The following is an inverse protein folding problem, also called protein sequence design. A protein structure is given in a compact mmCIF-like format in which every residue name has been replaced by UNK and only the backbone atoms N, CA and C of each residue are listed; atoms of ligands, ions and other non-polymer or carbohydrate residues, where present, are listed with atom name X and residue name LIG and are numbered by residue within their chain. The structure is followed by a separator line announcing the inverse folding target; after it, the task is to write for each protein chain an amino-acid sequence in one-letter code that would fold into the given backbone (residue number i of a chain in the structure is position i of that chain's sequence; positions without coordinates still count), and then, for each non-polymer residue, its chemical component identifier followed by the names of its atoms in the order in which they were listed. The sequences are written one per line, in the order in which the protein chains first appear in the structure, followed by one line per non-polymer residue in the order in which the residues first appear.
data_IF_741378553300
#
_entry.id   IF_741378553300
#
_cell.length_a   1.000
_cell.length_b   1.000
_cell.length_c   1.000
_cell.angle_alpha   90.00
_cell.angle_beta   90.00
_cell.angle_gamma   90.00
#
_symmetry.space_group_name_H-M   'P 1'
#
loop_
_entity.id
_entity.type
_entity.pdbx_description
1 polymer ?
#
# COMPACT_ATOMS: atom_id res chain seq x y z
N UNK A 1 13.72 -48.52 37.82
CA UNK A 1 11.91 -49.61 38.30
C UNK A 1 11.48 -49.23 39.22
N UNK A 2 9.94 -48.81 38.98
CA UNK A 2 9.34 -48.16 40.51
C UNK A 2 8.23 -48.06 39.41
N UNK A 3 7.08 -48.95 39.33
CA UNK A 3 5.68 -48.47 39.12
C UNK A 3 4.89 -48.36 39.65
N UNK A 4 3.92 -47.43 39.66
CA UNK A 4 2.70 -47.18 40.27
C UNK A 4 1.87 -46.53 39.45
N UNK A 5 0.98 -47.77 39.18
CA UNK A 5 -0.65 -48.28 39.30
C UNK A 5 -1.56 -47.49 38.21
N UNK A 6 -2.20 -47.74 37.46
CA UNK A 6 -3.59 -47.72 37.06
C UNK A 6 -4.48 -47.29 38.02
N UNK A 7 -5.27 -46.41 37.30
CA UNK A 7 -7.32 -46.76 38.10
C UNK A 7 -8.12 -46.24 36.71
N UNK A 8 -8.84 -47.00 36.18
CA UNK A 8 -9.49 -47.40 35.15
C UNK A 8 -11.39 -46.83 35.63
N UNK A 9 -12.22 -46.90 34.60
CA UNK A 9 -13.52 -46.75 34.50
C UNK A 9 -14.50 -45.32 35.45
N UNK A 10 -15.70 -44.97 34.51
CA UNK A 10 -16.42 -45.22 33.45
C UNK A 10 -17.70 -44.14 33.44
N UNK A 11 -17.84 -43.97 32.29
CA UNK A 11 -19.09 -43.38 31.71
C UNK A 11 -20.21 -42.80 32.82
N UNK A 12 -20.32 -41.47 32.25
CA UNK A 12 -22.41 -41.51 31.98
C UNK A 12 -22.59 -40.25 31.10
N UNK A 13 -23.59 -40.73 30.11
CA UNK A 13 -23.93 -40.21 29.41
C UNK A 13 -24.98 -39.74 29.51
N UNK A 14 -25.64 -38.17 29.37
CA UNK A 14 -27.49 -37.96 29.81
C UNK A 14 -27.39 -36.82 28.27
N UNK A 15 -28.51 -37.46 27.71
CA UNK A 15 -29.36 -36.80 26.45
C UNK A 15 -30.34 -36.07 27.32
N UNK A 16 -30.72 -34.48 26.67
CA UNK A 16 -32.05 -33.75 26.48
C UNK A 16 -32.35 -33.64 25.02
N UNK A 17 -33.20 -34.14 24.64
CA UNK A 17 -33.45 -33.14 23.60
C UNK A 17 -34.88 -32.53 24.07
N UNK A 18 -35.39 -31.54 22.35
CA UNK A 18 -36.42 -31.01 22.32
C UNK A 18 -36.40 -29.85 23.20
N UNK A 19 -36.73 -28.47 21.55
CA UNK A 19 -37.24 -27.62 22.08
C UNK A 19 -37.55 -26.72 20.63
N UNK A 20 -38.48 -27.50 19.88
CA UNK A 20 -39.37 -26.75 19.07
C UNK A 20 -40.50 -26.00 19.27
N UNK A 21 -40.32 -24.72 19.07
CA UNK A 21 -41.87 -24.15 18.75
C UNK A 21 -41.62 -23.04 17.57
N UNK A 22 -42.37 -23.11 16.68
CA UNK A 22 -42.76 -22.52 15.27
C UNK A 22 -43.96 -21.38 15.41
N UNK A 23 -43.96 -20.05 14.60
CA UNK A 23 -44.79 -19.22 14.42
C UNK A 23 -44.53 -18.03 13.04
N UNK A 24 -44.35 -18.10 12.29
CA UNK A 24 -45.25 -17.09 11.48
C UNK A 24 -44.60 -15.79 11.43
N UNK A 25 -44.02 -14.94 10.41
CA UNK A 25 -44.62 -13.18 9.92
C UNK A 25 -43.31 -13.07 9.11
N UNK A 26 -44.48 -12.81 7.78
CA UNK A 26 -44.36 -12.31 6.63
C UNK A 26 -43.90 -10.87 6.56
N UNK A 27 -43.66 -9.86 6.32
CA UNK A 27 -43.49 -8.72 5.49
C UNK A 27 -42.45 -8.32 5.39
N UNK A 28 -42.10 -8.55 3.62
CA UNK A 28 -42.56 -7.59 2.54
C UNK A 28 -42.63 -6.30 2.71
N UNK A 29 -41.04 -5.66 2.46
CA UNK A 29 -40.79 -4.52 2.36
C UNK A 29 -40.47 -4.17 0.92
N UNK A 30 -40.69 -5.11 -0.28
CA UNK A 30 -40.35 -4.68 -1.44
C UNK A 30 -41.44 -3.70 -2.42
N UNK A 31 -41.47 -2.59 -1.80
CA UNK A 31 -42.18 -1.32 -3.28
C UNK A 31 -41.17 -0.75 -4.42
N UNK A 32 -41.30 -1.10 -4.72
CA UNK A 32 -41.66 -0.60 -6.18
C UNK A 32 -42.00 -0.51 -7.57
N UNK A 33 -42.31 -1.50 -8.16
CA UNK A 33 -42.30 -1.95 -9.76
C UNK A 33 -41.64 -1.57 -10.64
N UNK A 34 -40.68 -2.00 -11.49
CA UNK A 34 -40.74 -2.51 -13.17
C UNK A 34 -40.48 -3.57 -13.26
N UNK A 35 -41.30 -4.15 -14.20
CA UNK A 35 -40.93 -5.16 -15.41
C UNK A 35 -39.92 -4.71 -15.95
N UNK A 36 -38.77 -5.56 -16.41
CA UNK A 36 -38.10 -5.90 -17.54
C UNK A 36 -37.20 -7.01 -17.23
N UNK A 37 -37.05 -7.88 -17.99
CA UNK A 37 -36.57 -9.47 -18.18
C UNK A 37 -35.10 -9.21 -18.53
N UNK A 38 -34.03 -8.49 -17.63
CA UNK A 38 -33.09 -8.68 -17.68
C UNK A 38 -32.18 -9.68 -16.61
N UNK A 39 -31.43 -10.72 -17.17
CA UNK A 39 -31.23 -11.94 -16.68
C UNK A 39 -29.75 -11.15 -15.88
N UNK A 40 -29.76 -11.43 -14.32
CA UNK A 40 -29.17 -10.62 -13.39
C UNK A 40 -28.11 -11.59 -13.40
N UNK A 41 -26.87 -11.43 -14.42
CA UNK A 41 -25.64 -12.12 -14.26
C UNK A 41 -25.41 -11.80 -12.97
N UNK A 42 -24.43 -13.00 -12.01
CA UNK A 42 -23.76 -12.26 -10.70
C UNK A 42 -22.48 -12.01 -11.44
N UNK A 43 -22.09 -10.02 -10.98
CA UNK A 43 -20.82 -10.30 -11.15
C UNK A 43 -19.95 -10.21 -9.71
N UNK A 44 -19.70 -11.47 -10.16
CA UNK A 44 -18.24 -12.04 -9.20
C UNK A 44 -17.56 -11.62 -9.71
N UNK A 45 -17.11 -10.54 -10.08
CA UNK A 45 -15.79 -9.88 -10.01
C UNK A 45 -15.71 -8.67 -9.09
N UNK A 46 -14.88 -9.29 -7.64
CA UNK A 46 -14.85 -8.19 -6.52
C UNK A 46 -14.17 -6.93 -7.80
N UNK A 47 -15.05 -5.86 -7.78
CA UNK A 47 -14.23 -5.03 -8.32
C UNK A 47 -13.31 -4.10 -6.70
N UNK A 48 -12.14 -4.25 -6.89
CA UNK A 48 -11.46 -3.58 -5.84
C UNK A 48 -11.72 -2.35 -5.46
N UNK A 49 -12.19 -2.65 -4.35
CA UNK A 49 -12.67 -1.68 -3.11
C UNK A 49 -12.22 -0.11 -3.64
N UNK A 50 -12.85 0.76 -3.90
CA UNK A 50 -12.47 1.75 -4.09
C UNK A 50 -12.35 2.68 -2.96
N UNK A 51 -11.28 3.25 -2.58
CA UNK A 51 -11.55 3.92 -1.14
C UNK A 51 -10.78 5.43 -1.57
N UNK A 52 -11.41 6.63 -0.55
CA UNK A 52 -11.11 7.94 -0.40
C UNK A 52 -9.76 7.79 0.81
N UNK A 53 -9.23 6.99 1.46
CA UNK A 53 -8.48 6.61 2.24
C UNK A 53 -7.77 5.79 1.71
N UNK A 54 -6.10 6.10 1.79
CA UNK A 54 -5.23 5.11 1.08
C UNK A 54 -4.99 3.89 2.31
N UNK A 55 -5.03 2.74 1.39
CA UNK A 55 -4.55 1.36 2.19
C UNK A 55 -2.87 1.37 3.01
N UNK A 56 -2.75 1.85 2.60
CA UNK A 56 -0.70 1.95 2.77
C UNK A 56 -0.44 3.40 3.43
N UNK A 57 1.10 3.24 4.13
CA UNK A 57 1.26 4.32 4.63
C UNK A 57 2.69 5.41 3.34
N UNK A 58 3.32 3.98 2.79
CA UNK A 58 4.29 4.51 2.11
C UNK A 58 4.10 3.31 0.84
N UNK A 59 4.57 3.48 -0.55
CA UNK A 59 4.84 2.56 -1.61
C UNK A 59 5.76 3.03 -2.62
N UNK A 60 6.79 1.77 -2.30
CA UNK A 60 7.87 1.46 -3.58
C UNK A 60 7.28 1.41 -4.82
N UNK A 61 6.62 0.55 -5.37
CA UNK A 61 5.69 -0.21 -6.78
C UNK A 61 4.56 0.69 -6.64
N UNK A 62 4.55 2.09 -6.88
CA UNK A 62 3.32 2.82 -7.07
C UNK A 62 2.90 2.64 -8.75
N UNK A 63 1.68 1.88 -8.67
CA UNK A 63 0.77 2.37 -10.08
C UNK A 63 0.02 3.37 -10.47
N UNK A 64 -0.21 3.96 -11.41
CA UNK A 64 -1.24 4.67 -11.85
C UNK A 64 -2.13 3.82 -13.23
N UNK A 65 -3.70 3.69 -12.54
CA UNK A 65 -4.44 2.95 -13.15
C UNK A 65 -5.40 3.55 -14.49
N UNK A 66 -5.10 3.07 -15.85
CA UNK A 66 -5.62 3.14 -16.72
C UNK A 66 -6.23 4.59 -17.28
N UNK A 67 -7.58 4.52 -15.91
CA UNK A 67 -8.86 4.67 -16.12
C UNK A 67 -8.39 6.56 -16.33
N UNK A 68 -8.66 7.52 -17.21
CA UNK A 68 -8.54 9.33 -17.60
C UNK A 68 -9.60 9.57 -16.77
N UNK A 69 -9.07 9.66 -15.32
CA UNK A 69 -10.11 10.38 -14.20
C UNK A 69 -9.41 11.59 -13.45
N UNK A 70 -9.74 12.72 -12.81
CA UNK A 70 -9.61 13.54 -11.98
C UNK A 70 -9.95 13.28 -10.61
N UNK A 71 -9.66 13.24 -9.86
CA UNK A 71 -8.42 12.67 -9.21
C UNK A 71 -8.06 11.75 -9.90
N UNK A 72 -6.68 10.79 -10.24
CA UNK A 72 -6.01 9.53 -10.45
C UNK A 72 -6.43 8.38 -9.97
N UNK A 73 -6.69 7.21 -9.92
CA UNK A 73 -6.84 5.96 -9.72
C UNK A 73 -5.35 5.62 -9.28
N UNK A 74 -5.21 4.96 -7.65
CA UNK A 74 -3.79 4.48 -7.77
C UNK A 74 -3.96 3.18 -7.23
N UNK A 75 -2.87 2.45 -7.36
CA UNK A 75 -2.59 1.14 -6.95
C UNK A 75 -1.17 0.71 -5.89
N UNK A 76 -1.06 0.19 -5.25
CA UNK A 76 0.53 -0.34 -4.52
C UNK A 76 0.83 -1.77 -4.75
N UNK A 77 1.65 -1.89 -5.80
CA UNK A 77 2.02 -3.13 -5.86
C UNK A 77 3.03 -3.60 -5.24
N UNK A 78 3.49 -3.25 -3.75
CA UNK A 78 4.57 -4.04 -3.24
C UNK A 78 3.84 -5.12 -2.71
N UNK A 79 5.17 -5.83 -2.82
CA UNK A 79 4.81 -7.40 -2.11
C UNK A 79 5.31 -7.60 -1.39
N UNK A 80 3.80 -7.81 -0.22
CA UNK A 80 3.26 -7.88 1.27
C UNK A 80 3.11 -9.44 1.67
N UNK A 81 3.81 -9.75 2.80
CA UNK A 81 3.32 -11.22 3.46
C UNK A 81 2.04 -10.86 3.95
N UNK A 82 1.35 -11.85 3.59
CA UNK A 82 -0.12 -12.11 3.77
C UNK A 82 -1.12 -11.38 4.99
N UNK A 83 -0.03 -12.15 6.43
CA UNK A 83 -0.44 -11.17 7.51
C UNK A 83 -0.48 -9.66 7.55
N UNK A 84 0.26 -9.28 7.09
CA UNK A 84 -0.19 -7.69 6.66
C UNK A 84 -0.68 -6.92 5.71
N UNK A 85 -0.94 -7.78 4.24
CA UNK A 85 -1.88 -7.27 3.50
C UNK A 85 -3.08 -7.86 4.18
N UNK A 86 -3.09 -8.53 4.42
CA UNK A 86 -4.92 -8.64 5.63
C UNK A 86 -5.48 -7.49 6.32
N UNK A 87 -3.94 -6.67 7.26
CA UNK A 87 -4.34 -6.09 7.61
C UNK A 87 -4.41 -4.39 7.61
N UNK A 88 -3.63 -4.23 6.58
CA UNK A 88 -4.11 -2.88 5.79
C UNK A 88 -4.91 -3.09 4.51
N UNK A 89 -5.32 -3.77 4.05
CA UNK A 89 -6.11 -4.37 2.68
C UNK A 89 -7.40 -5.03 2.69
N UNK A 90 -8.76 -4.20 1.97
CA UNK A 90 -9.76 -4.83 2.20
C UNK A 90 -9.42 -6.47 1.23
N UNK A 91 -8.97 -6.22 -0.02
CA UNK A 91 -8.82 -7.14 -0.94
C UNK A 91 -7.06 -7.29 -1.08
N UNK A 92 -6.27 -8.70 -1.57
CA UNK A 92 -5.17 -8.90 -1.87
C UNK A 92 -5.17 -10.22 -2.84
N UNK A 93 -4.29 -9.65 -3.56
CA UNK A 93 -4.14 -10.63 -4.70
C UNK A 93 -2.77 -11.33 -4.97
N UNK A 94 -2.41 -12.45 -5.58
CA UNK A 94 -1.04 -12.71 -5.95
C UNK A 94 -0.46 -11.86 -7.13
N UNK A 95 0.80 -11.57 -6.82
CA UNK A 95 1.50 -11.13 -7.93
C UNK A 95 1.42 -12.01 -9.55
N UNK A 96 1.80 -10.62 -10.58
CA UNK A 96 1.52 -10.92 -11.42
C UNK A 96 2.51 -12.19 -11.79
N UNK A 97 2.53 -13.00 -12.91
CA UNK A 97 3.59 -13.30 -13.15
C UNK A 97 4.34 -15.01 -12.64
N UNK A 98 3.53 -14.89 -11.17
CA UNK A 98 3.66 -16.44 -10.72
C UNK A 98 3.16 -17.76 -10.50
N UNK A 99 3.55 -18.25 -11.37
CA UNK A 99 2.70 -19.38 -11.20
C UNK A 99 2.07 -20.60 -9.92
N UNK A 100 2.83 -20.12 -8.99
CA UNK A 100 2.34 -20.86 -8.03
C UNK A 100 1.80 -19.91 -6.75
N UNK A 101 0.29 -19.83 -6.72
CA UNK A 101 -0.32 -19.15 -4.97
C UNK A 101 0.49 -19.21 -3.95
N UNK A 102 1.13 -18.21 -3.53
CA UNK A 102 1.58 -19.03 -2.27
C UNK A 102 2.66 -17.31 -2.31
N UNK A 103 2.68 -17.13 -0.84
CA UNK A 103 3.63 -15.16 -0.06
C UNK A 103 4.77 -15.02 -1.49
N UNK A 104 4.80 -14.25 -1.58
CA UNK A 104 3.99 -12.71 -1.38
C UNK A 104 3.17 -12.25 -1.47
N UNK A 105 1.81 -11.40 -1.28
CA UNK A 105 0.64 -10.88 -1.94
C UNK A 105 1.15 -9.43 -2.24
N UNK A 106 0.13 -9.04 -3.08
CA UNK A 106 -0.30 -7.27 -3.12
C UNK A 106 -1.55 -6.82 -2.91
N UNK A 107 -1.37 -5.76 -2.49
CA UNK A 107 -2.58 -5.07 -1.64
C UNK A 107 -3.63 -4.53 -3.16
N UNK A 108 -5.08 -5.47 -2.88
CA UNK A 108 -5.78 -5.02 -3.94
C UNK A 108 -6.96 -3.51 -4.25
N UNK A 109 -6.46 -3.36 -3.03
CA UNK A 109 -7.23 -1.35 -2.75
C UNK A 109 -7.35 -1.10 -3.72
N UNK A 110 -8.16 0.16 -4.24
CA UNK A 110 -7.64 1.26 -5.42
C UNK A 110 -8.02 2.62 -4.14
N UNK A 111 -6.94 3.23 -4.40
CA UNK A 111 -6.67 4.80 -3.87
C UNK A 111 -7.28 5.86 -4.58
N UNK A 112 -8.13 6.32 -4.38
CA UNK A 112 -9.11 7.44 -5.19
C UNK A 112 -8.45 9.16 -4.83
N UNK A 113 -7.59 9.50 -4.83
CA UNK A 113 -6.93 10.65 -4.92
C UNK A 113 -5.54 11.41 -5.81
N UNK A 114 -5.24 12.99 -5.64
CA UNK A 114 -4.06 13.25 -6.33
C UNK A 114 -2.91 12.84 -5.81
N UNK A 115 -2.64 12.62 -4.59
CA UNK A 115 -1.50 12.38 -4.02
C UNK A 115 -1.37 10.73 -3.54
N UNK A 116 -0.63 9.87 -4.53
CA UNK A 116 -0.52 8.39 -3.87
C UNK A 116 0.41 8.29 -2.52
N UNK A 117 1.08 8.75 -2.64
CA UNK A 117 1.96 9.02 -0.98
C UNK A 117 3.02 8.87 -1.55
N UNK A 118 4.39 9.29 -0.25
CA UNK A 118 5.87 8.69 -0.14
C UNK A 118 6.14 7.33 -1.06
N UNK A 119 7.45 7.18 -1.47
CA UNK A 119 8.13 6.09 -1.11
C UNK A 119 8.40 5.55 0.31
N UNK A 120 8.35 4.25 0.32
CA UNK A 120 9.13 3.48 1.96
C UNK A 120 10.47 3.83 2.34
N UNK A 121 11.28 4.07 0.85
CA UNK A 121 12.57 4.13 1.27
C UNK A 121 12.68 5.18 2.17
N UNK A 122 13.63 4.62 3.56
CA UNK A 122 13.71 5.88 4.27
C UNK A 122 14.48 6.96 4.08
N UNK A 123 14.72 7.95 4.78
CA UNK A 123 15.79 9.27 4.26
C UNK A 123 17.19 8.72 4.49
N UNK A 124 17.77 8.20 5.13
CA UNK A 124 19.14 7.68 5.37
C UNK A 124 19.29 7.37 3.41
N UNK A 125 18.39 6.62 2.53
CA UNK A 125 18.98 5.77 1.66
C UNK A 125 19.27 6.93 0.63
N UNK A 126 18.49 8.24 0.80
CA UNK A 126 18.64 9.10 -0.08
C UNK A 126 20.06 9.72 -0.47
N UNK A 127 20.43 9.79 -1.66
CA UNK A 127 22.26 10.31 -2.41
C UNK A 127 22.04 11.92 -1.64
N UNK A 128 21.21 12.34 -1.66
CA UNK A 128 21.46 13.93 -0.73
C UNK A 128 20.90 13.95 0.69
N UNK A 129 20.54 13.37 1.39
CA UNK A 129 20.50 13.54 2.37
C UNK A 129 18.60 13.65 3.27
N UNK A 130 18.33 14.12 3.82
CA UNK A 130 16.98 13.73 4.36
C UNK A 130 15.78 15.33 3.68
N UNK A 131 16.69 15.62 2.58
CA UNK A 131 15.59 16.65 2.12
C UNK A 131 16.41 17.48 0.42
N UNK A 132 15.63 17.86 -0.12
CA UNK A 132 15.70 18.54 -1.72
C UNK A 132 15.27 19.34 -1.83
N UNK A 133 15.82 20.98 -1.84
CA UNK A 133 15.05 22.31 -2.36
C UNK A 133 14.59 21.96 -3.93
N UNK A 134 15.74 21.31 -4.61
CA UNK A 134 15.77 21.58 -6.12
C UNK A 134 16.15 19.94 -6.50
N UNK A 135 14.55 19.69 -6.49
CA UNK A 135 14.63 17.80 -6.88
C UNK A 135 14.22 18.16 -8.20
N UNK A 136 14.67 17.43 -9.28
CA UNK A 136 14.58 17.22 -10.62
C UNK A 136 14.43 15.79 -10.88
N UNK A 137 12.57 15.47 -11.36
CA UNK A 137 12.72 13.90 -11.64
C UNK A 137 11.58 12.92 -13.23
N UNK A 138 12.06 12.63 -13.34
CA UNK A 138 11.36 11.83 -14.39
C UNK A 138 9.42 11.93 -14.13
N UNK A 139 8.55 12.01 -15.28
CA UNK A 139 7.44 11.27 -15.08
C UNK A 139 7.34 10.07 -14.92
N UNK A 140 8.00 9.28 -14.83
CA UNK A 140 7.62 7.88 -14.47
C UNK A 140 6.95 7.30 -13.58
N UNK A 141 6.40 6.38 -13.27
CA UNK A 141 6.20 5.97 -11.63
C UNK A 141 6.63 4.41 -10.87
N UNK A 142 7.02 4.34 -10.04
CA UNK A 142 7.79 5.51 -9.15
C UNK A 142 8.72 6.36 -10.32
N UNK A 143 8.85 7.54 -10.01
CA UNK A 143 9.73 8.90 -10.61
C UNK A 143 11.53 8.26 -10.41
N UNK A 144 12.52 8.60 -10.80
CA UNK A 144 13.39 8.78 -10.72
C UNK A 144 14.50 10.11 -11.04
N UNK A 145 14.53 10.39 -9.67
CA UNK A 145 14.91 11.80 -9.25
C UNK A 145 16.40 12.04 -9.01
N UNK A 146 16.92 13.41 -9.45
CA UNK A 146 17.78 13.59 -8.83
C UNK A 146 17.59 15.35 -8.10
N UNK A 147 19.00 15.36 -7.28
CA UNK A 147 19.11 16.67 -6.51
C UNK A 147 19.78 17.43 -6.65
N UNK A 148 19.59 19.07 -7.08
CA UNK A 148 20.32 19.88 -7.74
C UNK A 148 20.80 20.69 -6.54
N UNK A 149 20.90 20.72 -5.38
CA UNK A 149 21.21 21.27 -3.79
C UNK A 149 22.33 21.25 -4.37
N UNK A 150 23.12 22.76 -4.04
CA UNK A 150 24.73 23.13 -4.05
C UNK A 150 24.43 22.64 -2.21
N UNK A 151 25.14 22.01 -1.89
CA UNK A 151 25.58 22.20 -0.30
C UNK A 151 27.06 21.85 0.12
N UNK A 152 27.69 22.42 1.46
CA UNK A 152 28.80 22.22 2.04
C UNK A 152 29.27 20.50 1.91
N UNK A 153 29.15 19.93 2.01
CA UNK A 153 29.16 18.51 2.14
C UNK A 153 27.83 17.67 1.43
N UNK A 154 28.16 16.52 0.87
CA UNK A 154 27.11 15.69 0.68
C UNK A 154 27.01 14.96 1.20
N UNK A 155 25.63 14.11 1.45
CA UNK A 155 25.26 13.04 2.31
C UNK A 155 26.54 11.64 1.85
N UNK A 156 25.97 11.27 3.06
CA UNK A 156 27.11 9.91 3.06
C UNK A 156 26.61 8.48 2.00
N UNK A 157 25.67 8.64 1.73
CA UNK A 157 24.76 8.00 0.80
C UNK A 157 24.91 8.07 -0.78
N UNK A 158 25.43 9.52 -1.10
CA UNK A 158 26.13 10.13 -1.91
C UNK A 158 27.79 8.84 -2.94
N UNK A 159 27.36 8.82 -3.62
CA UNK A 159 28.47 7.84 -4.10
C UNK A 159 29.17 8.98 -5.12
N UNK A 160 28.28 9.96 -5.78
CA UNK A 160 29.13 10.97 -6.92
C UNK A 160 28.52 12.04 -6.09
N UNK A 161 29.85 12.62 -5.13
CA UNK A 161 29.57 14.39 -5.19
C UNK A 161 30.98 15.03 -5.78
N UNK A 162 30.45 16.40 -6.75
CA UNK A 162 31.11 17.27 -7.41
C UNK A 162 31.40 18.21 -6.79
N UNK A 163 32.59 18.59 -7.03
CA UNK A 163 32.04 20.14 -6.45
C UNK A 163 31.88 21.25 -7.23
N UNK A 164 31.17 21.99 -7.36
CA UNK A 164 30.34 23.40 -8.08
C UNK A 164 31.67 24.20 -7.97
N UNK A 165 31.61 25.16 -9.55
CA UNK A 165 32.28 26.71 -9.76
C UNK A 165 31.29 27.30 -9.13
N UNK A 166 30.90 27.71 -7.98
CA UNK A 166 29.45 28.69 -7.11
C UNK A 166 30.31 30.00 -7.16
N UNK A 167 29.56 30.94 -7.02
CA UNK A 167 30.14 32.41 -6.45
C UNK A 167 30.47 32.27 -5.31
N UNK A 168 29.94 31.29 -4.13
CA UNK A 168 29.98 31.26 -2.95
C UNK A 168 31.71 31.57 -2.59
N UNK A 169 31.99 31.82 -1.26
CA UNK A 169 33.32 31.93 -0.62
C UNK A 169 34.09 30.51 -0.40
N UNK A 170 33.07 29.57 -0.36
CA UNK A 170 33.41 28.11 0.10
C UNK A 170 33.33 27.44 -1.14
N UNK A 171 33.80 26.45 -1.39
CA UNK A 171 33.51 25.26 -2.04
C UNK A 171 32.02 24.63 -1.89
N UNK A 172 31.01 24.99 -3.35
CA UNK A 172 30.26 23.97 -2.76
C UNK A 172 30.06 22.64 -3.60
N UNK A 173 29.28 21.38 -3.27
CA UNK A 173 29.04 20.15 -3.68
C UNK A 173 27.36 19.77 -4.16
N UNK A 174 27.42 19.15 -5.32
CA UNK A 174 26.18 18.83 -5.89
C UNK A 174 26.48 16.88 -6.10
N UNK A 175 25.33 16.48 -5.08
CA UNK A 175 25.38 15.05 -5.38
C UNK A 175 24.75 14.70 -7.27
N UNK A 176 25.44 13.86 -7.50
CA UNK A 176 25.11 13.49 -8.86
C UNK A 176 24.35 12.10 -8.98
N UNK A 177 23.85 11.67 -7.85
CA UNK A 177 23.32 9.99 -7.90
C UNK A 177 22.16 10.53 -8.34
N UNK A 178 21.28 9.38 -8.84
CA UNK A 178 20.14 8.93 -8.73
C UNK A 178 18.96 8.05 -7.73
N UNK A 179 18.22 8.32 -7.79
CA UNK A 179 17.16 7.19 -6.61
C UNK A 179 15.92 7.55 -7.48
N UNK A 180 15.29 6.43 -7.02
CA UNK A 180 14.46 5.73 -7.87
C UNK A 180 12.96 5.58 -6.63
N UNK A 181 12.15 6.83 -6.69
CA UNK A 181 10.98 7.04 -5.74
C UNK A 181 11.37 9.23 -5.32
N UNK A 182 10.37 9.19 -4.19
CA UNK A 182 10.18 10.22 -3.57
C UNK A 182 11.33 11.39 -3.55
N UNK A 183 11.49 12.26 -4.04
CA UNK A 183 13.12 13.06 -3.57
C UNK A 183 12.46 13.21 -2.24
N UNK A 184 11.65 13.32 -1.35
CA UNK A 184 11.61 14.11 0.01
C UNK A 184 11.20 15.39 0.10
N UNK A 185 10.92 15.74 0.92
CA UNK A 185 10.35 17.19 1.50
C UNK A 185 11.45 17.89 1.54
N UNK A 186 10.90 19.49 0.90
CA UNK A 186 12.17 20.13 0.52
C UNK A 186 12.82 20.93 1.61
N UNK A 187 14.14 21.24 1.98
CA UNK A 187 14.92 21.63 3.10
C UNK A 187 14.76 23.15 3.48
N UNK A 188 13.52 23.69 2.91
CA UNK A 188 13.40 25.37 3.25
C UNK A 188 12.32 25.17 3.78
N UNK A 189 11.78 25.76 4.87
CA UNK A 189 9.60 25.22 4.36
C UNK A 189 9.67 26.50 3.67
N UNK A 190 8.32 26.08 3.22
CA UNK A 190 7.42 27.12 2.49
C UNK A 190 6.81 28.12 3.37
N UNK A 191 6.89 29.70 3.14
CA UNK A 191 6.47 30.81 3.83
C UNK A 191 5.41 30.52 2.87
N UNK A 192 4.55 30.17 3.48
CA UNK A 192 3.25 31.03 3.12
C UNK A 192 2.52 31.99 3.86
N UNK A 193 2.44 33.40 2.87
CA UNK A 193 2.16 34.37 3.02
C UNK A 193 0.68 34.53 2.55
#
# INVERSE_FOLDING_TARGET
MKMKRTMAATSILFFFLAGLAAAHGSTADDTTTTTTNTIRLPIDGAVAARRRTRPWKCCDNIVRLPERINPPFWQCDDELEPGQCFRQCEACRDPPGRPFPGRPLICDDVFWGDDPGTSCAPSSEWPWGPCCDIAVCTKSLPPICHCSDEVESCAAACGQCEMVDSWSWRPLFVCRDSFTGDPGPRCTPEMHN
#
